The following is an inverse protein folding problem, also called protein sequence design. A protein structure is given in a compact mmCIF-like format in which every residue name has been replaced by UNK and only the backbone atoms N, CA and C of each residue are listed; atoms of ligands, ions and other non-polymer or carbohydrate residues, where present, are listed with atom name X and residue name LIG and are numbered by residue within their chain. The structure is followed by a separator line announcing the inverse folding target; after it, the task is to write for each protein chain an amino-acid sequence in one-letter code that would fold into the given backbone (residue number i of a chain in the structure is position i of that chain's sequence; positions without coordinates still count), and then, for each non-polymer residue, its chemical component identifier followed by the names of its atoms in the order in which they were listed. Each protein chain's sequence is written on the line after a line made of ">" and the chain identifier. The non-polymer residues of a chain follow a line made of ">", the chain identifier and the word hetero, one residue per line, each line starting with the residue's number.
data_IF_165666488633
#
_entry.id   IF_165666488633
#
_cell.length_a   1.000
_cell.length_b   1.000
_cell.length_c   1.000
_cell.angle_alpha   90.00
_cell.angle_beta   90.00
_cell.angle_gamma   90.00
#
_symmetry.space_group_name_H-M   'P 1'
#
loop_
_entity.id
_entity.type
_entity.pdbx_description
1 polymer ?
#
# COMPACT_ATOMS: atom_id res chain seq x y z
N UNK A 1 -14.80 -15.81 -48.49
CA UNK A 1 -14.54 -16.08 -47.39
C UNK A 1 -15.99 -15.96 -46.19
N UNK A 2 -15.39 -17.17 -46.01
CA UNK A 2 -16.80 -17.61 -44.76
C UNK A 2 -16.73 -16.55 -44.02
N UNK A 3 -18.54 -16.20 -43.61
CA UNK A 3 -19.20 -15.16 -42.94
C UNK A 3 -19.09 -15.42 -41.73
N UNK A 4 -18.93 -17.04 -41.05
CA UNK A 4 -18.69 -17.10 -39.65
C UNK A 4 -17.32 -17.22 -39.31
N UNK A 5 -16.42 -17.01 -40.33
CA UNK A 5 -14.92 -16.60 -39.82
C UNK A 5 -14.77 -15.18 -39.66
N UNK A 6 -15.59 -14.56 -40.62
CA UNK A 6 -15.34 -12.93 -40.61
C UNK A 6 -15.96 -12.08 -39.01
N UNK A 7 -17.32 -13.00 -38.88
CA UNK A 7 -17.68 -12.67 -37.15
C UNK A 7 -16.67 -12.81 -36.23
N UNK A 8 -15.78 -14.32 -36.17
CA UNK A 8 -15.41 -14.42 -35.41
C UNK A 8 -13.96 -14.06 -35.73
N UNK A 9 -13.34 -13.58 -36.84
CA UNK A 9 -12.62 -12.19 -36.59
C UNK A 9 -12.89 -10.48 -36.00
N UNK A 10 -14.04 -10.34 -36.17
CA UNK A 10 -14.49 -9.25 -35.32
C UNK A 10 -14.50 -8.98 -34.06
N UNK A 11 -15.03 -10.47 -33.12
CA UNK A 11 -14.79 -10.41 -31.51
C UNK A 11 -13.12 -10.73 -31.02
N UNK A 12 -12.41 -11.39 -32.15
CA UNK A 12 -11.08 -11.51 -31.71
C UNK A 12 -10.57 -9.92 -31.55
N UNK A 13 -10.69 -9.47 -32.57
CA UNK A 13 -9.96 -7.75 -32.29
C UNK A 13 -10.10 -6.76 -31.83
N UNK A 14 -11.72 -6.66 -31.31
CA UNK A 14 -12.48 -6.30 -29.98
C UNK A 14 -11.60 -6.33 -28.54
N UNK A 15 -11.61 -7.99 -28.87
CA UNK A 15 -11.14 -8.33 -27.32
C UNK A 15 -9.70 -7.91 -27.32
N UNK A 16 -8.56 -8.11 -27.88
CA UNK A 16 -7.42 -7.05 -28.17
C UNK A 16 -7.47 -5.97 -27.77
N UNK A 17 -8.16 -4.84 -28.37
CA UNK A 17 -8.81 -3.61 -27.89
C UNK A 17 -8.75 -3.32 -27.04
N UNK A 18 -10.09 -4.27 -26.30
CA UNK A 18 -10.08 -3.72 -25.12
C UNK A 18 -9.15 -4.03 -23.87
N UNK A 19 -8.13 -5.35 -24.18
CA UNK A 19 -7.14 -5.36 -23.18
C UNK A 19 -5.73 -4.52 -23.57
N UNK A 20 -5.75 -3.66 -24.85
CA UNK A 20 -4.72 -3.48 -24.67
C UNK A 20 -4.77 -1.82 -24.37
N UNK A 21 -6.68 -1.08 -24.78
CA UNK A 21 -6.70 0.11 -23.86
C UNK A 21 -6.81 0.13 -22.70
N UNK A 22 -7.20 -1.13 -21.46
CA UNK A 22 -6.95 -1.25 -20.01
C UNK A 22 -5.95 -1.09 -20.01
N UNK A 23 -4.68 -1.70 -20.31
CA UNK A 23 -3.04 -1.91 -20.41
C UNK A 23 -2.54 -0.40 -20.31
N UNK A 24 -3.19 0.33 -21.37
CA UNK A 24 -2.37 1.70 -21.49
C UNK A 24 -3.03 2.97 -20.43
N UNK A 25 -4.19 2.49 -19.94
CA UNK A 25 -4.91 3.41 -18.92
C UNK A 25 -4.35 2.79 -17.66
N UNK A 26 -4.05 2.01 -17.20
CA UNK A 26 -3.38 1.60 -16.27
C UNK A 26 -1.85 1.63 -16.15
N UNK A 27 -0.93 1.58 -16.86
CA UNK A 27 0.67 2.56 -17.20
C UNK A 27 0.48 4.26 -17.51
N UNK A 28 -0.46 4.26 -18.63
CA UNK A 28 -0.62 5.83 -18.18
C UNK A 28 -0.99 6.71 -16.35
N UNK A 29 -1.41 5.99 -15.70
CA UNK A 29 -2.09 6.42 -14.55
C UNK A 29 -0.80 6.24 -13.32
N UNK A 30 0.62 5.31 -13.59
CA UNK A 30 1.51 5.33 -12.77
C UNK A 30 2.46 6.18 -13.58
N UNK A 31 2.65 7.04 -14.69
CA UNK A 31 3.51 7.75 -15.14
C UNK A 31 2.74 9.08 -14.38
N UNK A 32 1.78 9.69 -14.71
CA UNK A 32 0.93 10.87 -14.30
C UNK A 32 1.40 11.22 -12.51
N UNK A 33 1.75 9.81 -11.67
CA UNK A 33 1.69 10.21 -10.41
C UNK A 33 3.58 10.51 -10.46
N UNK A 34 4.41 10.73 -11.57
CA UNK A 34 5.66 10.42 -11.34
C UNK A 34 6.20 12.20 -11.71
N UNK A 35 5.06 13.49 -12.09
CA UNK A 35 5.96 14.67 -12.56
C UNK A 35 4.98 15.36 -11.92
N UNK A 36 5.50 16.31 -11.32
CA UNK A 36 6.14 17.82 -11.58
C UNK A 36 5.12 18.39 -10.42
N UNK A 37 5.65 19.47 -9.84
CA UNK A 37 6.97 20.04 -9.19
C UNK A 37 7.18 21.24 -7.95
N UNK A 38 8.26 20.88 -7.21
CA UNK A 38 8.41 21.97 -6.32
C UNK A 38 8.93 23.37 -6.79
N UNK A 39 8.40 24.58 -5.97
CA UNK A 39 9.06 26.07 -5.84
C UNK A 39 8.76 26.43 -4.59
N UNK A 40 8.60 27.76 -4.16
CA UNK A 40 10.46 28.74 -3.81
C UNK A 40 10.02 29.32 -2.84
N UNK A 41 11.20 29.71 -2.17
CA UNK A 41 11.51 31.07 -1.58
C UNK A 41 11.31 30.99 0.13
N UNK A 42 12.20 31.76 0.89
CA UNK A 42 13.61 32.02 1.12
C UNK A 42 13.69 32.89 2.58
N UNK A 43 15.02 32.86 3.01
CA UNK A 43 16.06 34.00 3.57
C UNK A 43 15.17 33.51 5.40
N UNK A 44 16.93 33.64 5.92
CA UNK A 44 16.96 33.76 7.09
C UNK A 44 17.64 35.15 7.70
N UNK A 45 18.16 35.66 8.82
CA UNK A 45 18.19 35.62 9.91
C UNK A 45 18.03 36.03 11.58
N UNK A 46 17.50 35.67 12.67
CA UNK A 46 18.99 35.56 13.68
C UNK A 46 18.60 34.94 14.88
N UNK A 47 19.63 34.33 15.51
CA UNK A 47 19.49 34.04 17.24
C UNK A 47 19.07 33.31 18.01
N UNK A 48 19.38 32.19 18.50
CA UNK A 48 19.79 31.65 19.95
C UNK A 48 18.49 31.09 20.78
N UNK A 49 17.84 30.34 21.34
CA UNK A 49 18.72 29.39 22.15
C UNK A 49 17.75 27.82 22.60
N UNK A 50 19.08 26.45 22.11
CA UNK A 50 18.36 25.27 22.72
C UNK A 50 16.70 24.69 22.83
N UNK A 51 16.37 23.99 22.29
CA UNK A 51 15.83 22.26 22.65
C UNK A 51 16.02 21.50 21.72
N UNK A 52 16.47 20.06 22.15
CA UNK A 52 16.55 19.10 21.27
C UNK A 52 15.58 18.08 20.74
N UNK A 53 14.56 19.06 19.81
CA UNK A 53 13.91 18.44 19.00
C UNK A 53 14.07 18.10 17.70
N UNK A 54 14.83 17.02 17.29
CA UNK A 54 14.57 16.44 16.33
C UNK A 54 13.69 16.53 15.32
N UNK A 55 13.38 17.57 14.72
CA UNK A 55 12.41 17.61 13.18
C UNK A 55 13.16 16.48 12.15
N UNK A 56 12.78 15.59 12.32
CA UNK A 56 13.41 14.59 11.22
C UNK A 56 11.96 14.63 10.14
N UNK A 57 12.06 15.86 9.29
CA UNK A 57 11.51 15.95 7.80
C UNK A 57 11.12 14.59 7.22
N UNK A 58 10.48 14.13 7.44
CA UNK A 58 9.55 12.69 6.63
C UNK A 58 10.07 13.13 4.97
N UNK A 59 10.90 13.14 3.86
CA UNK A 59 10.48 13.02 2.50
C UNK A 59 10.19 11.58 2.56
N UNK A 60 9.58 11.29 0.90
CA UNK A 60 8.87 9.61 0.75
C UNK A 60 9.98 8.76 0.76
N UNK A 61 9.99 8.65 2.00
CA UNK A 61 11.30 7.52 2.24
C UNK A 61 11.32 5.74 1.38
N UNK A 62 11.97 6.34 0.20
CA UNK A 62 12.36 4.76 -0.33
C UNK A 62 13.29 4.26 0.84
N UNK A 63 12.76 2.81 0.89
CA UNK A 63 13.49 1.63 1.78
C UNK A 63 14.92 2.49 1.48
N UNK A 64 15.71 2.74 2.66
CA UNK A 64 16.98 2.65 2.60
C UNK A 64 17.40 1.16 2.76
N UNK A 65 18.71 1.01 1.66
CA UNK A 65 19.38 -0.01 1.57
C UNK A 65 20.01 -0.51 2.72
N UNK A 66 19.14 -1.75 3.73
CA UNK A 66 19.75 -1.87 4.97
C UNK A 66 18.21 -2.17 5.90
N UNK A 67 17.55 -1.52 5.58
CA UNK A 67 15.88 -1.80 6.89
C UNK A 67 15.82 -3.52 6.73
N UNK A 68 15.14 -4.02 7.61
CA UNK A 68 14.26 -5.08 7.63
C UNK A 68 13.15 -5.22 7.15
N UNK A 69 12.56 -6.19 6.33
CA UNK A 69 10.84 -5.85 6.31
C UNK A 69 10.17 -5.86 7.77
N UNK A 70 10.68 -6.05 9.28
CA UNK A 70 9.70 -5.90 10.31
C UNK A 70 10.34 -4.87 10.90
N UNK A 71 11.60 -3.70 10.60
CA UNK A 71 11.58 -2.84 10.76
C UNK A 71 10.49 -1.64 10.47
N UNK A 72 10.57 -1.89 8.72
CA UNK A 72 9.65 -1.36 7.44
C UNK A 72 8.23 -1.61 8.03
N UNK A 73 7.94 -2.70 8.40
CA UNK A 73 6.42 -2.90 9.23
C UNK A 73 6.24 -2.36 10.47
N UNK A 74 7.22 -2.08 10.89
CA UNK A 74 6.82 -1.86 12.47
C UNK A 74 5.66 -1.01 12.50
N UNK A 75 4.89 -1.38 13.22
CA UNK A 75 3.25 -0.50 13.69
C UNK A 75 3.41 1.43 13.72
N UNK A 76 4.51 1.42 14.82
CA UNK A 76 4.56 3.06 15.07
C UNK A 76 4.91 3.97 13.75
N UNK A 77 5.95 3.37 13.05
CA UNK A 77 6.46 3.80 11.82
C UNK A 77 5.04 3.92 10.87
N UNK A 78 4.71 2.67 10.71
CA UNK A 78 3.60 2.24 9.33
C UNK A 78 2.44 3.48 9.51
N UNK A 79 1.74 3.75 11.12
CA UNK A 79 0.77 4.57 11.45
C UNK A 79 1.30 5.99 11.22
N UNK A 80 2.32 6.49 11.54
CA UNK A 80 2.32 7.76 11.53
C UNK A 80 2.91 8.05 10.16
N UNK A 81 3.37 7.24 9.27
CA UNK A 81 3.43 7.30 7.72
C UNK A 81 1.83 7.92 6.85
N UNK A 82 1.24 6.84 7.80
CA UNK A 82 -0.53 6.61 7.16
C UNK A 82 -0.93 7.91 7.43
N UNK A 83 -0.86 8.53 8.66
CA UNK A 83 -1.50 9.65 9.21
C UNK A 83 -1.04 10.76 8.43
N UNK A 84 -0.09 11.24 7.78
CA UNK A 84 0.79 11.94 7.59
C UNK A 84 0.51 12.16 5.85
N UNK A 85 0.42 10.87 5.09
CA UNK A 85 0.66 10.90 3.79
C UNK A 85 -1.00 10.17 3.44
N UNK A 86 -1.67 9.75 4.31
CA UNK A 86 -3.30 9.15 3.92
C UNK A 86 -2.83 7.99 2.72
N UNK A 87 -1.64 7.46 2.50
CA UNK A 87 -1.77 6.22 1.95
C UNK A 87 -0.76 5.48 2.46
N UNK A 88 -0.39 4.07 2.34
CA UNK A 88 0.45 2.70 2.66
C UNK A 88 1.63 3.28 1.97
N UNK A 89 3.07 2.96 2.79
CA UNK A 89 4.26 2.79 1.90
C UNK A 89 4.42 1.82 0.74
N UNK A 90 5.07 2.14 -0.08
CA UNK A 90 5.46 1.62 -1.31
C UNK A 90 5.77 -0.03 -1.49
N UNK A 91 6.01 -0.72 -0.36
CA UNK A 91 6.52 -1.52 -0.09
C UNK A 91 5.48 -2.86 0.55
N UNK A 92 4.26 -1.69 0.50
CA UNK A 92 3.14 -2.99 0.63
C UNK A 92 2.35 -3.11 -0.58
N UNK A 93 1.66 -4.09 -1.12
CA UNK A 93 1.41 -4.20 -2.08
C UNK A 93 0.20 -5.84 -1.40
N UNK A 94 -0.80 -5.82 -2.28
CA UNK A 94 -1.96 -6.10 -2.18
C UNK A 94 -1.89 -8.11 -2.34
N UNK A 95 -3.17 -8.25 -1.62
CA UNK A 95 -2.93 -10.20 -2.05
C UNK A 95 -3.05 -10.30 -3.13
N UNK A 96 -4.01 -9.88 -3.63
CA UNK A 96 -4.06 -10.49 -5.28
C UNK A 96 -2.84 -9.99 -6.48
N UNK A 97 -2.06 -9.32 -6.12
CA UNK A 97 -0.75 -8.40 -6.23
C UNK A 97 0.73 -10.07 -6.19
N UNK A 98 0.63 -9.89 -4.75
CA UNK A 98 1.55 -10.95 -3.98
C UNK A 98 0.82 -12.13 -4.92
N UNK A 99 -0.14 -12.74 -5.04
CA UNK A 99 -0.52 -13.85 -5.28
C UNK A 99 -0.08 -14.42 -6.71
N UNK A 100 -0.25 -12.87 -7.76
CA UNK A 100 0.14 -12.99 -8.89
C UNK A 100 2.20 -13.55 -9.08
N UNK A 101 2.57 -13.09 -8.55
CA UNK A 101 3.86 -12.92 -8.48
C UNK A 101 4.13 -14.28 -7.58
N UNK A 102 3.80 -15.39 -7.19
CA UNK A 102 3.95 -16.13 -6.71
C UNK A 102 4.19 -16.78 -5.15
N UNK A 103 3.69 -15.22 -4.77
CA UNK A 103 3.16 -16.21 -3.17
C UNK A 103 2.27 -16.54 -2.77
N UNK A 104 2.23 -17.98 -2.18
CA UNK A 104 1.42 -18.78 -1.24
C UNK A 104 1.59 -18.95 0.17
N UNK A 105 0.55 -18.75 0.69
CA UNK A 105 0.33 -17.98 2.07
C UNK A 105 0.03 -19.58 2.61
N UNK A 106 -0.01 -20.22 2.18
CA UNK A 106 0.03 -21.60 2.90
C UNK A 106 1.62 -22.25 3.55
N UNK A 107 2.74 -21.48 2.31
CA UNK A 107 3.79 -21.99 2.50
C UNK A 107 4.89 -20.80 3.42
N UNK A 108 4.40 -19.65 3.75
CA UNK A 108 5.03 -18.88 4.44
C UNK A 108 5.92 -17.78 3.09
N UNK A 109 5.63 -17.97 1.93
CA UNK A 109 6.78 -17.74 1.01
C UNK A 109 7.08 -16.69 0.18
N UNK A 110 6.45 -15.34 0.77
CA UNK A 110 6.36 -13.78 0.76
C UNK A 110 7.87 -13.23 0.13
N UNK A 111 8.39 -13.22 1.38
CA UNK A 111 9.58 -12.67 1.62
C UNK A 111 10.79 -13.50 0.21
N UNK A 112 10.64 -14.64 -0.17
CA UNK A 112 11.63 -15.58 -0.85
C UNK A 112 10.98 -14.74 -2.30
N UNK A 113 9.72 -14.71 -2.54
CA UNK A 113 9.38 -14.25 -3.69
C UNK A 113 9.55 -12.71 -3.79
N UNK A 114 9.00 -12.13 -3.13
CA UNK A 114 9.16 -10.66 -3.36
C UNK A 114 9.75 -9.89 -1.86
N UNK A 115 10.74 -10.17 -1.94
CA UNK A 115 11.87 -9.49 -1.34
C UNK A 115 11.45 -7.59 -0.71
N UNK A 116 11.25 -7.38 0.70
CA UNK A 116 11.30 -6.32 1.28
C UNK A 116 9.71 -5.83 1.16
N UNK A 117 8.88 -6.88 0.93
CA UNK A 117 7.60 -6.14 0.59
C UNK A 117 6.16 -7.25 2.08
N UNK A 118 5.32 -6.09 1.90
CA UNK A 118 4.70 -6.75 3.01
C UNK A 118 2.99 -6.62 2.40
N UNK A 119 1.92 -7.58 2.73
CA UNK A 119 0.48 -7.28 2.41
C UNK A 119 -0.16 -6.60 3.02
N UNK A 120 -0.92 -5.93 2.08
CA UNK A 120 -1.63 -4.41 2.57
C UNK A 120 -1.95 -3.79 1.44
N UNK A 121 -3.34 -3.19 1.64
CA UNK A 121 -4.27 -1.85 1.05
C UNK A 121 -5.26 -2.72 0.48
N UNK A 122 -6.00 -4.24 0.85
CA UNK A 122 -7.20 -4.92 0.42
C UNK A 122 -7.90 -4.11 1.09
N UNK A 123 -9.22 -3.99 0.54
CA UNK A 123 -10.65 -3.98 1.53
C UNK A 123 -10.74 -4.20 2.36
N UNK A 124 -11.24 -3.69 3.63
CA UNK A 124 -11.93 -4.46 4.65
C UNK A 124 -13.16 -4.34 4.76
N UNK A 125 -13.97 -4.93 4.78
CA UNK A 125 -15.34 -5.37 5.12
C UNK A 125 -16.11 -4.56 6.21
N UNK A 126 -15.81 -4.93 7.45
CA UNK A 126 -16.09 -4.53 8.90
C UNK A 126 -17.28 -5.58 9.10
N UNK A 127 -17.58 -6.99 8.43
CA UNK A 127 -18.48 -7.65 8.59
C UNK A 127 -19.00 -7.73 10.14
N UNK A 128 -18.01 -7.88 10.90
CA UNK A 128 -17.82 -8.15 12.47
C UNK A 128 -18.88 -6.57 12.86
N UNK A 129 -18.57 -5.70 12.26
CA UNK A 129 -19.26 -4.56 12.57
C UNK A 129 -18.49 -3.68 13.76
N UNK A 130 -17.46 -3.77 13.98
CA UNK A 130 -16.50 -3.73 15.22
C UNK A 130 -16.13 -2.26 15.04
N UNK A 131 -15.68 -1.73 13.90
CA UNK A 131 -15.75 -0.35 13.78
C UNK A 131 -16.83 0.77 13.25
N UNK A 132 -17.04 1.72 13.33
CA UNK A 132 -18.05 2.72 12.54
C UNK A 132 -18.35 2.61 11.43
N UNK A 133 -19.40 2.37 10.72
CA UNK A 133 -20.41 2.33 9.44
C UNK A 133 -20.14 3.15 8.73
N UNK A 134 -20.49 3.52 7.75
CA UNK A 134 -20.41 4.66 6.84
C UNK A 134 -19.12 4.99 6.15
N UNK A 135 -18.01 4.44 6.22
CA UNK A 135 -16.70 4.45 5.82
C UNK A 135 -16.21 2.97 5.18
N UNK A 136 -15.40 3.13 4.36
CA UNK A 136 -14.41 1.93 2.89
C UNK A 136 -13.38 2.22 4.13
N UNK A 137 -12.82 0.99 4.75
CA UNK A 137 -12.16 0.32 5.16
C UNK A 137 -10.85 -0.25 4.33
N UNK A 138 -9.53 -0.16 4.65
CA UNK A 138 -8.83 -0.78 3.90
C UNK A 138 -7.57 -1.65 5.06
N UNK A 139 -6.89 -2.66 4.83
CA UNK A 139 -5.91 -3.19 5.95
C UNK A 139 -4.83 -3.43 5.52
N UNK A 140 -3.77 -3.26 6.27
CA UNK A 140 -1.95 -3.95 6.07
C UNK A 140 -1.74 -4.26 7.33
N UNK A 141 -0.97 -5.27 7.12
CA UNK A 141 -0.03 -5.98 8.00
C UNK A 141 0.92 -4.73 8.70
N UNK A 142 1.04 -5.26 9.77
CA UNK A 142 2.20 -4.71 10.83
C UNK A 142 2.86 -5.71 11.59
N UNK A 143 4.18 -4.99 11.92
CA UNK A 143 5.28 -5.65 12.76
C UNK A 143 5.49 -7.54 11.87
N UNK A 144 5.56 -7.44 10.47
CA UNK A 144 5.75 -8.69 9.45
C UNK A 144 7.24 -9.26 9.72
N UNK A 145 7.47 -10.30 10.32
CA UNK A 145 8.92 -10.52 10.42
C UNK A 145 9.58 -11.90 8.95
N UNK A 146 8.47 -12.02 8.04
CA UNK A 146 8.64 -12.95 6.81
C UNK A 146 8.04 -14.26 7.34
N UNK A 147 8.23 -15.14 6.59
CA UNK A 147 7.31 -16.70 7.23
C UNK A 147 6.21 -16.35 7.26
N UNK A 148 5.25 -16.59 7.65
CA UNK A 148 3.21 -17.06 8.17
C UNK A 148 3.25 -15.67 8.47
N UNK A 149 1.99 -14.62 8.13
CA UNK A 149 1.80 -13.93 8.33
C UNK A 149 0.81 -13.75 9.63
N UNK A 150 1.39 -12.81 10.48
CA UNK A 150 1.23 -12.72 11.86
C UNK A 150 -0.67 -12.36 12.78
N UNK A 151 -0.60 -11.86 13.47
CA UNK A 151 -1.97 -11.83 13.81
C UNK A 151 -1.98 -9.54 13.67
N UNK A 152 -1.06 -9.58 14.01
CA UNK A 152 -1.06 -7.44 13.97
C UNK A 152 -1.55 -7.08 12.67
N UNK A 153 -2.63 -6.54 12.62
CA UNK A 153 -2.90 -5.43 10.94
C UNK A 153 -3.21 -3.92 11.67
N UNK A 154 -3.37 -2.78 10.78
CA UNK A 154 -3.88 -2.04 11.14
C UNK A 154 -4.82 -1.78 10.51
N UNK A 155 -6.34 -1.21 10.76
CA UNK A 155 -7.23 -0.90 9.56
C UNK A 155 -7.41 0.26 9.67
N UNK A 156 -7.76 1.11 8.25
CA UNK A 156 -7.68 2.50 8.22
C UNK A 156 -8.52 2.64 7.02
N UNK A 157 -8.59 4.06 7.06
CA UNK A 157 -9.88 4.93 5.95
C UNK A 157 -9.06 5.98 5.15
N UNK A 158 -9.42 6.11 3.72
CA UNK A 158 -8.61 7.01 3.51
C UNK A 158 -8.57 8.58 3.86
N UNK A 159 -9.12 8.75 5.00
CA UNK A 159 -9.06 10.08 5.41
C UNK A 159 -7.39 10.21 6.95
N UNK A 160 -7.31 8.96 6.88
CA UNK A 160 -6.27 8.58 7.97
C UNK A 160 -6.73 8.33 9.29
N UNK A 161 -7.97 8.08 9.41
CA UNK A 161 -8.20 7.42 10.63
C UNK A 161 -7.59 5.68 10.79
N UNK A 162 -6.69 5.31 11.33
CA UNK A 162 -6.30 4.24 11.64
C UNK A 162 -6.68 3.65 13.15
N UNK A 163 -6.90 2.12 13.14
CA UNK A 163 -7.40 1.02 13.97
C UNK A 163 -6.38 -0.20 14.28
N UNK A 164 -5.94 -0.47 15.33
CA UNK A 164 -4.75 -1.70 15.84
C UNK A 164 -5.19 -2.60 16.13
N UNK A 165 -4.89 -3.69 15.30
CA UNK A 165 -5.47 -4.88 16.26
C UNK A 165 -4.44 -6.08 16.21
N UNK A 166 -3.75 -6.28 17.36
CA UNK A 166 -2.83 -7.76 17.79
C UNK A 166 -3.41 -8.83 17.63
N UNK A 167 -4.62 -8.90 18.00
CA UNK A 167 -5.62 -10.71 17.77
C UNK A 167 -6.14 -10.96 16.69
N UNK A 168 -5.45 -10.58 15.26
CA UNK A 168 -6.34 -11.04 14.23
C UNK A 168 -7.55 -10.86 14.24
N UNK A 169 -8.14 -9.53 14.33
CA UNK A 169 -9.55 -8.60 14.46
C UNK A 169 -10.62 -8.98 15.45
N UNK A 170 -10.09 -9.46 16.35
CA UNK A 170 -10.90 -9.97 17.62
C UNK A 170 -11.14 -8.18 18.21
N UNK A 171 -10.30 -7.48 18.33
CA UNK A 171 -10.78 -6.24 19.15
C UNK A 171 -9.72 -5.04 18.29
N UNK A 172 -10.32 -3.89 18.33
CA UNK A 172 -9.58 -2.76 17.69
C UNK A 172 -9.38 -1.33 18.55
N UNK A 173 -8.26 -0.93 18.66
CA UNK A 173 -7.71 0.32 19.71
C UNK A 173 -7.30 1.21 18.21
N UNK A 174 -8.09 2.82 18.45
CA UNK A 174 -8.19 3.67 17.46
C UNK A 174 -6.61 4.29 17.89
N UNK A 175 -5.99 4.66 17.16
CA UNK A 175 -4.53 4.91 17.30
C UNK A 175 -4.37 6.90 16.95
#
# INVERSE_FOLDING_TARGET
>A
MNPKLKTLFFFLIGAFAGILTMYLISNYKIEKRNKIPTEAGNQKPDVVQSENKSETKFDAEKPFEGSSIEELTNETKVISFLKSNHQLPDYYITKSEAKSQGWNPSKGNLCDVLQGKAIGGDKFSNREKKLPKGEQYYEADVNYNCGNRGADRIVFTKNGDVWLTKNHYKSFEKQ
#
